data_IF_700926537526
#
_entry.id   IF_700926537526
#
_cell.length_a   1.000
_cell.length_b   1.000
_cell.length_c   1.000
_cell.angle_alpha   90.00
_cell.angle_beta   90.00
_cell.angle_gamma   90.00
#
_symmetry.space_group_name_H-M   'P 1'
#
loop_
_entity.id
_entity.type
_entity.pdbx_description
1 polymer ?
#
# COMPACT_ATOMS: atom_id res chain seq x y z
N UNK A 1 -12.51 6.44 -0.31
CA UNK A 1 -11.22 5.83 -0.87
C UNK A 1 -10.60 6.72 -0.95
N UNK A 2 -9.02 7.09 -0.94
CA UNK A 2 -8.46 8.00 -1.18
C UNK A 2 -7.44 7.34 -1.96
N UNK A 3 -7.46 7.83 -3.20
CA UNK A 3 -6.76 7.05 -4.45
C UNK A 3 -4.90 7.85 -5.10
N UNK A 4 -4.45 7.66 -5.18
CA UNK A 4 -2.78 8.68 -5.48
C UNK A 4 -2.72 8.19 -6.68
N UNK A 5 -2.44 8.61 -7.53
CA UNK A 5 -1.69 8.49 -8.87
C UNK A 5 -0.50 9.13 -9.64
N UNK A 6 0.95 9.35 -9.29
CA UNK A 6 1.72 10.06 -9.60
C UNK A 6 1.45 10.42 -11.44
N UNK A 7 0.99 9.52 -12.18
CA UNK A 7 1.11 9.40 -13.71
C UNK A 7 -0.35 10.17 -13.76
N UNK A 8 -0.20 11.76 -14.79
CA UNK A 8 -1.22 12.28 -15.08
C UNK A 8 -2.17 11.81 -16.00
N UNK A 9 -1.65 11.28 -16.85
CA UNK A 9 -2.54 10.19 -17.76
C UNK A 9 -3.08 8.80 -17.03
N UNK A 10 -2.67 7.88 -16.24
CA UNK A 10 -3.18 7.28 -15.70
C UNK A 10 -4.07 7.83 -14.21
N UNK A 11 -4.04 8.91 -13.54
CA UNK A 11 -5.15 10.18 -12.67
C UNK A 11 -6.23 10.24 -13.51
N UNK A 12 -6.04 10.61 -14.73
CA UNK A 12 -7.30 10.75 -15.99
C UNK A 12 -8.29 9.52 -15.87
N UNK A 13 -7.65 8.58 -16.34
CA UNK A 13 -8.45 7.50 -16.16
C UNK A 13 -8.58 6.87 -15.07
N UNK A 14 -8.02 6.99 -13.85
CA UNK A 14 -8.96 6.68 -12.36
C UNK A 14 -10.21 7.25 -11.99
N UNK A 15 -10.35 9.11 -12.26
CA UNK A 15 -11.49 9.77 -12.61
C UNK A 15 -12.50 8.74 -13.50
N UNK A 16 -12.44 9.25 -14.65
CA UNK A 16 -12.96 8.50 -15.41
C UNK A 16 -13.66 6.93 -15.08
N UNK A 17 -13.09 6.09 -14.49
CA UNK A 17 -13.07 4.57 -14.46
C UNK A 17 -14.10 5.38 -13.01
N UNK A 18 -13.91 5.57 -12.39
CA UNK A 18 -14.55 6.05 -10.68
C UNK A 18 -15.97 6.58 -11.43
N UNK A 19 -16.09 7.89 -12.44
CA UNK A 19 -17.25 7.76 -12.80
C UNK A 19 -18.01 6.91 -13.81
N UNK A 20 -17.46 5.82 -14.43
CA UNK A 20 -18.29 5.01 -15.06
C UNK A 20 -18.73 3.57 -14.48
N UNK A 21 -18.33 3.76 -12.94
CA UNK A 21 -18.48 2.72 -12.12
C UNK A 21 -19.84 3.06 -11.18
N UNK A 22 -19.84 4.48 -11.17
CA UNK A 22 -20.82 5.40 -10.76
C UNK A 22 -20.54 5.01 -8.92
N UNK A 23 -18.82 5.19 -8.69
CA UNK A 23 -18.60 5.46 -7.17
C UNK A 23 -17.55 6.68 -7.17
N UNK A 24 -17.75 7.31 -8.02
CA UNK A 24 -17.00 8.84 -7.78
C UNK A 24 -17.31 9.53 -6.14
N UNK A 25 -18.31 9.35 -6.38
CA UNK A 25 -19.19 9.77 -4.95
C UNK A 25 -17.94 9.63 -3.28
N UNK A 26 -17.16 8.57 -3.77
CA UNK A 26 -16.98 7.60 -2.65
C UNK A 26 -15.35 7.05 -2.50
N UNK A 27 -14.73 8.11 -4.00
CA UNK A 27 -13.46 7.75 -4.67
C UNK A 27 -12.64 9.20 -4.56
N UNK A 28 -11.78 9.95 -3.28
CA UNK A 28 -11.14 10.81 -3.83
C UNK A 28 -10.43 10.63 -4.20
N UNK A 29 -10.01 11.16 -5.68
CA UNK A 29 -9.03 10.89 -6.57
C UNK A 29 -7.28 12.33 -6.41
N UNK A 30 -6.55 11.60 -6.39
CA UNK A 30 -5.02 12.79 -6.39
C UNK A 30 -3.95 12.59 -7.40
N UNK A 31 -3.75 13.15 -8.15
CA UNK A 31 -2.98 13.58 -9.32
C UNK A 31 -1.31 13.90 -8.09
N UNK A 32 -0.43 13.09 -8.16
CA UNK A 32 0.34 13.28 -7.34
C UNK A 32 1.53 11.99 -7.04
N UNK A 33 2.39 12.46 -6.24
CA UNK A 33 3.45 11.40 -5.18
C UNK A 33 2.80 11.24 -3.85
N UNK A 34 2.24 9.94 -3.74
CA UNK A 34 1.50 9.85 -2.59
C UNK A 34 2.11 9.88 -1.74
N UNK A 35 3.62 10.37 -0.97
CA UNK A 35 4.04 10.83 -0.11
C UNK A 35 3.65 12.11 0.18
N UNK A 36 3.85 13.09 -0.69
CA UNK A 36 2.82 14.61 -0.32
C UNK A 36 1.74 14.56 -0.10
N UNK A 37 0.57 13.66 -0.82
CA UNK A 37 -1.14 13.14 -0.75
C UNK A 37 -1.41 13.02 0.61
N UNK A 38 -0.64 12.03 1.37
CA UNK A 38 -1.27 11.64 2.35
C UNK A 38 -1.97 12.29 3.73
N UNK A 39 -2.57 12.28 3.42
CA UNK A 39 -3.80 13.12 4.45
C UNK A 39 -4.69 12.53 5.58
N UNK A 40 -4.72 12.54 7.03
CA UNK A 40 -5.14 11.99 7.63
C UNK A 40 -5.03 10.38 8.38
N UNK A 41 -6.04 9.78 8.25
CA UNK A 41 -5.62 7.75 8.99
C UNK A 41 -6.39 6.95 8.23
N UNK A 42 -5.91 6.04 7.94
CA UNK A 42 -6.38 4.89 7.32
C UNK A 42 -6.66 3.66 7.54
N UNK A 43 -7.86 3.05 7.62
CA UNK A 43 -8.28 1.63 8.02
C UNK A 43 -7.67 0.68 7.61
N UNK A 44 -7.28 0.83 6.34
CA UNK A 44 -6.47 -0.25 4.83
C UNK A 44 -5.82 0.36 3.85
N UNK A 45 -4.61 0.19 3.68
CA UNK A 45 -3.62 0.71 2.86
C UNK A 45 -3.12 -0.25 1.59
N UNK A 46 -3.65 -0.05 0.29
CA UNK A 46 -3.12 -0.40 -0.98
C UNK A 46 -1.90 -0.39 -1.27
N UNK A 47 -0.61 -0.72 -1.36
CA UNK A 47 0.68 -0.53 -1.62
C UNK A 47 0.76 -1.01 -2.85
N UNK A 48 0.40 -1.14 -3.95
CA UNK A 48 0.18 -2.39 -5.55
C UNK A 48 1.65 -2.07 -6.34
N UNK A 49 2.90 -1.22 -5.71
CA UNK A 49 4.18 -1.17 -6.63
C UNK A 49 4.84 -2.26 -5.51
N UNK A 50 5.96 -2.42 -6.81
CA UNK A 50 7.00 -3.34 -6.69
C UNK A 50 7.81 -2.71 -5.57
N UNK A 51 8.22 -1.51 -5.61
CA UNK A 51 9.16 -1.09 -4.83
C UNK A 51 8.67 -0.26 -3.13
N UNK A 52 7.51 -1.08 -3.23
CA UNK A 52 6.30 -1.03 -1.93
C UNK A 52 6.76 -0.60 -0.93
N UNK A 53 7.98 -1.11 -0.33
CA UNK A 53 8.65 -1.17 0.82
C UNK A 53 9.64 0.53 1.22
N UNK A 54 9.68 1.11 -0.44
CA UNK A 54 10.21 2.45 0.49
C UNK A 54 9.33 3.44 0.49
N UNK A 55 7.65 3.01 0.37
CA UNK A 55 6.64 4.27 1.07
C UNK A 55 6.11 3.61 2.35
N UNK A 56 6.69 2.55 3.34
CA UNK A 56 6.30 2.07 4.41
C UNK A 56 6.65 2.82 5.41
N UNK A 57 7.85 4.13 5.73
CA UNK A 57 7.57 5.23 6.48
C UNK A 57 7.03 6.08 6.60
N UNK A 58 6.54 6.54 5.49
CA UNK A 58 5.12 7.54 4.77
C UNK A 58 3.82 6.86 5.14
N UNK A 59 3.74 5.70 5.16
CA UNK A 59 2.47 5.19 5.36
C UNK A 59 1.90 4.78 6.66
N UNK A 60 2.98 4.29 7.53
CA UNK A 60 2.83 3.51 8.68
C UNK A 60 2.16 5.03 9.34
N UNK A 61 2.51 5.98 9.39
CA UNK A 61 2.36 7.25 10.06
C UNK A 61 0.86 7.28 10.00
N UNK A 62 0.71 7.21 9.05
CA UNK A 62 -1.11 7.79 8.54
C UNK A 62 -1.75 6.16 8.90
N UNK A 63 -1.74 4.84 9.40
CA UNK A 63 -2.45 3.87 9.39
C UNK A 63 -2.44 4.33 11.06
N UNK A 64 -4.20 3.31 11.42
CA UNK A 64 -4.47 3.04 12.70
C UNK A 64 -4.06 2.24 13.24
N UNK A 65 -4.39 1.64 14.53
CA UNK A 65 -4.02 0.42 15.23
C UNK A 65 -5.05 -0.53 14.27
N UNK A 66 -4.57 -2.12 14.83
CA UNK A 66 -5.85 -2.96 13.81
C UNK A 66 -6.11 -2.75 12.35
N UNK A 67 -5.13 -1.61 11.56
CA UNK A 67 -4.95 -1.10 10.34
C UNK A 67 -4.58 -2.51 9.76
N UNK A 68 -4.55 -2.41 8.00
CA UNK A 68 -4.20 -3.62 7.45
C UNK A 68 -3.84 -3.33 6.11
N UNK A 69 -2.09 -3.53 5.94
CA UNK A 69 -1.57 -3.11 4.42
C UNK A 69 -1.50 -3.97 3.95
N UNK A 70 -1.69 -4.05 2.42
CA UNK A 70 -1.70 -5.00 1.37
C UNK A 70 -0.08 -4.48 0.39
N UNK A 71 0.80 -5.15 1.17
CA UNK A 71 2.26 -4.47 0.48
C UNK A 71 2.82 -5.62 -0.89
N UNK A 72 2.97 -4.74 -1.78
CA UNK A 72 3.25 -5.46 -3.31
C UNK A 72 4.71 -5.55 -3.04
N UNK A 73 5.85 -6.39 -3.43
CA UNK A 73 7.06 -6.57 -3.64
C UNK A 73 7.34 -8.01 -4.74
N UNK A 74 8.76 -7.54 -4.91
CA UNK A 74 9.44 -8.68 -5.93
C UNK A 74 10.15 -9.66 -4.83
N UNK A 75 9.88 -10.80 -4.61
CA UNK A 75 10.11 -11.73 -3.59
C UNK A 75 9.80 -11.40 -1.81
N UNK A 76 10.24 -11.99 -1.34
CA UNK A 76 9.58 -11.89 0.40
C UNK A 76 10.13 -10.71 1.20
N UNK A 77 9.43 -9.90 1.65
CA UNK A 77 10.75 -8.51 1.90
C UNK A 77 10.05 -8.60 3.55
N UNK A 78 9.05 -9.71 4.62
CA UNK A 78 8.87 -9.64 5.53
C UNK A 78 9.57 -9.47 6.75
N UNK A 79 11.24 -9.48 6.66
CA UNK A 79 12.20 -8.71 7.60
C UNK A 79 12.21 -6.82 7.12
N UNK A 80 12.05 -6.66 6.31
CA UNK A 80 11.93 -4.85 6.08
C UNK A 80 11.08 -4.68 6.37
N UNK A 81 9.50 -5.31 6.38
CA UNK A 81 8.15 -4.69 7.06
C UNK A 81 8.53 -4.86 8.45
N UNK A 82 9.19 -6.24 8.86
CA UNK A 82 9.01 -5.89 10.60
C UNK A 82 10.15 -4.64 10.68
N UNK A 83 11.02 -4.55 10.24
CA UNK A 83 12.26 -3.37 10.00
C UNK A 83 11.29 -2.03 10.27
N UNK A 84 10.55 -1.92 9.41
CA UNK A 84 9.98 -0.42 9.39
C UNK A 84 8.79 -0.26 10.19
N UNK A 85 7.70 -1.34 10.27
CA UNK A 85 7.06 -1.13 11.61
C UNK A 85 7.63 -1.16 13.31
N UNK A 86 8.92 -1.50 13.50
CA UNK A 86 9.76 -1.64 14.67
C UNK A 86 10.26 0.47 14.48
N UNK A 87 10.75 0.66 13.14
CA UNK A 87 11.00 1.79 13.29
C UNK A 87 10.02 3.53 13.25
N UNK A 88 8.87 2.80 12.95
CA UNK A 88 7.43 3.57 13.16
C UNK A 88 6.97 3.17 14.56
N UNK A 89 7.09 2.96 15.64
CA UNK A 89 6.74 2.53 16.75
C UNK A 89 5.66 1.45 16.98
N UNK A 90 5.28 0.48 16.09
CA UNK A 90 4.85 -0.74 16.06
C UNK A 90 5.65 -1.79 16.86
N UNK A 91 4.78 -2.79 17.71
CA UNK A 91 5.65 -3.74 18.12
C UNK A 91 5.50 -4.85 16.87
N UNK A 92 6.60 -5.14 16.03
CA UNK A 92 6.66 -6.08 14.70
C UNK A 92 6.55 -7.45 15.46
N UNK A 93 6.86 -7.94 16.68
CA UNK A 93 6.25 -9.25 16.70
C UNK A 93 4.77 -9.45 16.64
N UNK A 94 4.07 -8.41 17.27
CA UNK A 94 3.02 -8.32 17.38
C UNK A 94 2.55 -8.68 15.91
N UNK A 95 2.48 -7.93 14.72
CA UNK A 95 1.83 -7.30 13.68
C UNK A 95 1.61 -9.17 13.26
N UNK A 96 0.52 -9.57 12.81
CA UNK A 96 -0.01 -10.48 11.72
C UNK A 96 0.79 -10.33 10.25
N UNK A 97 1.37 -11.11 9.42
CA UNK A 97 1.71 -10.92 7.93
C UNK A 97 1.48 -12.11 7.82
N UNK A 98 0.79 -12.21 6.67
CA UNK A 98 -0.03 -13.45 5.43
C UNK A 98 0.71 -13.22 4.80
N UNK A 99 1.76 -14.04 3.56
CA UNK A 99 2.72 -13.98 2.57
C UNK A 99 2.02 -15.03 1.46
N UNK A 100 1.74 -14.03 0.33
CA UNK A 100 1.15 -14.72 -1.08
C UNK A 100 1.62 -14.41 -2.10
N UNK A 101 1.87 -15.56 -3.14
CA UNK A 101 2.26 -15.16 -3.99
C UNK A 101 1.27 -14.79 -5.46
N UNK A 102 1.53 -13.99 -5.81
CA UNK A 102 0.58 -13.60 -7.04
C UNK A 102 1.07 -14.47 -8.31
N UNK A 103 2.12 -13.93 -9.30
CA UNK A 103 2.24 -14.22 -10.05
C UNK A 103 3.87 -14.27 -10.46
N UNK A 104 4.62 -15.20 -11.42
CA UNK A 104 5.50 -15.41 -11.58
C UNK A 104 6.16 -14.00 -12.07
N UNK A 105 7.20 -13.37 -11.61
CA UNK A 105 7.78 -12.26 -12.32
C UNK A 105 9.32 -12.44 -13.47
N UNK A 106 9.95 -13.06 -13.08
CA UNK A 106 11.24 -13.41 -13.50
C UNK A 106 11.82 -14.82 -13.00
N UNK A 107 12.83 -15.26 -14.07
CA UNK A 107 13.72 -16.60 -13.51
C UNK A 107 13.86 -16.27 -12.07
N UNK A 108 13.46 -17.29 -11.20
CA UNK A 108 13.54 -17.82 -9.26
C UNK A 108 12.63 -16.12 -8.98
N UNK A 109 12.27 -15.33 -9.50
CA UNK A 109 11.79 -13.95 -8.86
C UNK A 109 10.05 -14.29 -8.82
N UNK A 110 9.77 -14.03 -7.91
CA UNK A 110 7.88 -13.71 -7.26
C UNK A 110 7.51 -12.46 -7.42
N UNK A 111 6.55 -12.07 -7.97
CA UNK A 111 5.68 -11.15 -7.19
C UNK A 111 4.55 -11.32 -6.19
N UNK A 112 5.08 -10.92 -5.03
CA UNK A 112 4.15 -11.14 -3.86
C UNK A 112 3.42 -10.08 -3.27
N UNK A 113 2.26 -9.92 -2.81
CA UNK A 113 1.59 -9.42 -1.85
C UNK A 113 2.03 -10.07 0.26
N UNK A 114 2.09 -9.44 0.88
CA UNK A 114 2.16 -9.39 2.23
C UNK A 114 1.02 -8.19 2.83
N UNK A 115 0.08 -9.38 3.48
CA UNK A 115 -1.12 -9.19 4.13
C UNK A 115 0.13 -8.75 5.38
N UNK A 116 -0.63 -7.17 5.69
CA UNK A 116 -0.13 -6.61 7.07
C UNK A 116 -0.64 -6.73 8.25
N UNK A 117 -1.27 -7.09 9.32
CA UNK A 117 -2.24 -6.42 10.09
C UNK A 117 -1.31 -5.57 11.13
N UNK A 118 -1.66 -4.56 11.64
CA UNK A 118 -1.12 -3.54 12.27
C UNK A 118 -1.36 -4.36 13.94
N UNK A 119 -0.90 -4.08 14.95
CA UNK A 119 -0.90 -4.38 16.29
C UNK A 119 -1.33 -3.70 17.19
#
# INVERSE_FOLDING_TARGET
>A
VHAMEINPISCGYLVKNAELNGVSCRVDAECGDCRDLLKGKYDRAFMGHFESQDMLPDILPHMKQGGILHVHSIDDITQTIRAALGESGFDADEAEISVNRVKKYAPHRWHIVSDVILP
#
